data_IF_315281043653
#
_entry.id   IF_315281043653
#
_cell.length_a   1.000
_cell.length_b   1.000
_cell.length_c   1.000
_cell.angle_alpha   90.00
_cell.angle_beta   90.00
_cell.angle_gamma   90.00
#
_symmetry.space_group_name_H-M   'P 1'
#
loop_
_entity.id
_entity.type
_entity.pdbx_description
1 polymer ?
#
# COMPACT_ATOMS: atom_id res chain seq x y z
N UNK A 1 4.00 -18.18 -13.82
CA UNK A 1 2.90 -17.12 -13.91
C UNK A 1 4.11 -16.00 -13.23
N UNK A 2 4.29 -14.45 -13.82
CA UNK A 2 5.05 -13.81 -12.46
C UNK A 2 4.31 -13.83 -10.61
N UNK A 3 5.35 -13.69 -10.00
CA UNK A 3 4.35 -13.84 -8.20
C UNK A 3 4.19 -11.90 -8.45
N UNK A 4 3.34 -11.90 -8.37
CA UNK A 4 2.08 -11.04 -7.76
C UNK A 4 2.93 -10.12 -6.55
N UNK A 5 3.30 -8.85 -7.28
CA UNK A 5 3.56 -7.98 -6.24
C UNK A 5 2.33 -7.13 -5.49
N UNK A 6 3.09 -6.63 -3.80
CA UNK A 6 1.66 -6.08 -2.67
C UNK A 6 3.26 -5.04 -2.48
N UNK A 7 2.25 -3.70 -2.27
CA UNK A 7 3.16 -2.22 -1.40
C UNK A 7 2.30 -2.32 -0.30
N UNK A 8 2.69 -2.45 1.01
CA UNK A 8 2.37 -2.37 1.65
C UNK A 8 3.00 -1.47 3.00
N UNK A 9 1.59 -0.20 3.56
CA UNK A 9 1.94 0.91 4.31
C UNK A 9 1.14 1.37 5.17
N UNK A 10 1.75 2.06 6.55
CA UNK A 10 1.15 2.73 7.15
C UNK A 10 1.02 4.36 6.77
N UNK A 11 -0.28 4.26 6.48
CA UNK A 11 -0.50 5.93 6.39
C UNK A 11 -0.74 6.98 7.61
N UNK A 12 -1.78 6.09 8.39
CA UNK A 12 -2.18 6.83 9.71
C UNK A 12 -0.88 7.44 10.71
N UNK A 13 0.30 7.05 10.85
CA UNK A 13 1.22 7.17 11.32
C UNK A 13 0.59 6.77 13.08
N UNK A 14 -0.26 5.67 13.43
CA UNK A 14 -0.43 5.67 14.73
C UNK A 14 -0.78 3.50 14.09
N UNK A 15 -0.85 2.83 13.49
CA UNK A 15 -0.89 1.51 13.35
C UNK A 15 0.09 0.51 12.47
N UNK A 16 1.83 0.95 12.75
CA UNK A 16 2.23 0.34 11.86
C UNK A 16 2.51 -1.55 12.16
N UNK A 17 2.02 -1.81 13.38
CA UNK A 17 1.69 -3.01 13.65
C UNK A 17 0.31 -3.70 12.91
N UNK A 18 -0.65 -2.84 12.68
CA UNK A 18 -1.55 -3.79 11.65
C UNK A 18 -1.16 -3.61 10.17
N UNK A 19 -0.08 -2.67 9.75
CA UNK A 19 0.60 -2.93 8.41
C UNK A 19 1.67 -4.09 8.51
N UNK A 20 2.08 -4.24 9.41
CA UNK A 20 3.29 -5.37 9.68
C UNK A 20 2.35 -7.15 9.36
N UNK A 21 1.39 -6.97 10.06
CA UNK A 21 0.31 -8.05 9.84
C UNK A 21 -0.19 -8.72 8.68
N UNK A 22 -0.50 -7.55 7.92
CA UNK A 22 -0.75 -7.83 6.69
C UNK A 22 0.38 -8.03 5.58
N UNK A 23 1.09 -7.04 5.85
CA UNK A 23 2.14 -7.44 4.86
C UNK A 23 2.91 -9.13 5.25
N UNK A 24 2.61 -9.80 6.41
CA UNK A 24 3.29 -11.12 6.53
C UNK A 24 1.62 -12.11 6.26
N UNK A 25 0.59 -11.57 6.13
CA UNK A 25 -0.36 -12.95 5.74
C UNK A 25 -0.29 -12.89 4.20
N UNK A 26 0.40 -11.19 3.73
CA UNK A 26 0.66 -11.92 2.01
C UNK A 26 1.94 -12.52 1.82
N UNK A 27 2.72 -11.96 2.77
CA UNK A 27 4.03 -13.24 2.20
C UNK A 27 3.30 -14.67 2.36
N UNK A 28 2.38 -14.98 3.36
CA UNK A 28 2.69 -16.57 3.40
C UNK A 28 1.17 -16.85 2.77
N UNK A 29 0.55 -16.00 1.79
CA UNK A 29 -0.03 -16.15 0.30
C UNK A 29 0.66 -16.67 -0.65
N UNK A 30 2.17 -15.98 -0.66
CA UNK A 30 3.24 -16.30 -1.85
C UNK A 30 3.39 -14.84 -2.62
N UNK A 31 3.06 -13.95 -1.45
CA UNK A 31 3.00 -12.70 -2.84
C UNK A 31 4.43 -11.93 -2.40
N UNK A 32 4.88 -11.25 -3.53
CA UNK A 32 6.28 -10.23 -3.37
C UNK A 32 5.77 -9.36 -2.33
N UNK A 33 6.40 -9.31 -0.96
CA UNK A 33 5.86 -8.13 -0.07
C UNK A 33 6.95 -6.92 -0.36
N UNK A 34 6.64 -5.74 -0.49
CA UNK A 34 7.15 -4.16 -0.10
C UNK A 34 6.63 -3.43 0.58
N UNK A 35 7.38 -4.22 2.00
CA UNK A 35 6.84 -2.84 3.39
C UNK A 35 7.34 -2.20 3.74
N UNK A 36 6.76 -0.97 3.43
CA UNK A 36 7.07 0.37 3.95
C UNK A 36 7.23 0.86 5.33
N UNK A 37 6.69 0.59 5.73
CA UNK A 37 6.38 0.81 7.49
C UNK A 37 5.73 2.23 7.41
N UNK A 38 5.76 2.88 8.37
CA UNK A 38 5.17 4.49 8.36
C UNK A 38 5.33 4.89 7.42
N UNK A 39 4.48 5.97 6.06
CA UNK A 39 4.77 6.53 5.10
C UNK A 39 3.89 7.39 4.53
N UNK A 40 4.18 8.47 3.35
CA UNK A 40 3.12 9.23 2.81
C UNK A 40 2.68 8.98 1.83
N UNK A 41 1.29 9.14 1.53
CA UNK A 41 0.68 9.20 0.48
C UNK A 41 1.39 8.95 -1.02
N UNK A 42 2.21 10.40 -1.08
CA UNK A 42 3.03 10.09 -2.17
C UNK A 42 3.98 9.76 -2.17
N UNK A 43 4.82 9.26 -1.47
CA UNK A 43 6.01 8.41 -1.61
C UNK A 43 5.66 6.97 -1.55
N UNK A 44 4.24 6.99 -1.36
CA UNK A 44 3.87 5.29 -1.15
C UNK A 44 3.60 5.18 -2.94
N UNK A 45 2.77 6.18 -3.68
CA UNK A 45 2.25 5.77 -5.15
C UNK A 45 3.71 6.24 -5.58
N UNK A 46 4.91 6.83 -5.55
CA UNK A 46 5.73 6.54 -6.15
C UNK A 46 7.02 4.82 -6.19
N UNK A 47 6.59 4.17 -4.84
CA UNK A 47 6.76 3.10 -4.47
C UNK A 47 5.81 1.94 -5.50
N UNK A 48 4.82 2.05 -5.65
CA UNK A 48 4.00 1.46 -6.21
C UNK A 48 4.24 1.43 -7.87
N UNK A 49 4.61 2.44 -8.33
CA UNK A 49 5.37 2.66 -9.79
C UNK A 49 6.51 1.77 -10.08
N UNK A 50 7.23 2.32 -8.77
CA UNK A 50 8.96 1.63 -8.99
C UNK A 50 8.93 0.02 -9.21
N UNK A 51 7.86 -0.68 -8.25
CA UNK A 51 7.83 -1.60 -7.95
C UNK A 51 7.05 -2.48 -9.41
N UNK A 52 6.14 -1.58 -9.90
CA UNK A 52 4.82 -2.26 -10.84
C UNK A 52 4.16 -3.27 -10.17
N UNK A 53 3.79 -2.69 -8.99
CA UNK A 53 2.52 -3.63 -7.85
C UNK A 53 1.32 -3.51 -8.46
N UNK A 54 0.93 -4.62 -8.57
CA UNK A 54 -0.32 -4.99 -8.85
C UNK A 54 -1.56 -4.88 -7.57
N UNK A 55 -0.92 -4.40 -6.61
CA UNK A 55 -2.19 -4.18 -5.23
C UNK A 55 -1.14 -3.33 -4.47
N UNK A 56 -1.69 -3.25 -3.67
CA UNK A 56 -1.44 -2.01 -2.29
C UNK A 56 -2.70 -2.43 -1.37
N UNK A 57 -1.75 -2.46 0.09
CA UNK A 57 -2.63 -2.30 1.32
C UNK A 57 -2.07 -1.47 1.96
N UNK A 58 -3.30 -0.21 2.52
CA UNK A 58 -2.93 0.77 3.21
C UNK A 58 -3.31 0.75 4.47
N UNK A 59 -2.83 0.94 5.70
CA UNK A 59 -3.40 1.58 6.70
C UNK A 59 -3.74 3.23 7.13
N UNK A 60 -5.17 3.66 7.04
CA UNK A 60 -5.32 5.01 6.67
C UNK A 60 -6.79 5.42 6.92
N UNK A 61 -6.63 6.74 7.43
CA UNK A 61 -7.95 7.58 7.42
C UNK A 61 -8.45 7.89 6.35
N UNK A 62 -9.81 8.19 6.15
CA UNK A 62 -10.21 8.87 4.69
C UNK A 62 -9.26 9.94 3.85
N UNK A 63 -9.21 11.01 4.52
CA UNK A 63 -7.39 11.93 4.67
C UNK A 63 -7.19 11.51 3.43
N UNK A 64 -6.07 10.57 4.09
CA UNK A 64 -4.43 9.79 3.43
C UNK A 64 -5.06 8.75 2.68
N UNK A 65 -6.12 8.45 2.66
CA UNK A 65 -6.76 7.43 1.67
C UNK A 65 -7.18 8.06 -0.06
N UNK A 66 -7.64 9.54 0.47
CA UNK A 66 -7.65 10.22 -0.56
C UNK A 66 -6.70 10.61 -1.59
N UNK A 67 -5.63 11.12 -0.91
CA UNK A 67 -4.57 11.85 -1.02
C UNK A 67 -3.33 10.54 -1.46
N UNK A 68 -3.44 9.50 -1.26
CA UNK A 68 -2.80 8.54 -2.03
C UNK A 68 -3.46 8.40 -3.30
N UNK A 69 -5.15 7.84 -3.43
CA UNK A 69 -5.82 8.02 -4.90
C UNK A 69 -5.60 9.05 -5.77
N UNK A 70 -5.05 9.97 -5.31
CA UNK A 70 -5.37 11.46 -6.11
C UNK A 70 -3.58 11.11 -6.76
N UNK A 71 -2.11 10.58 -5.50
CA UNK A 71 -1.24 10.85 -6.10
C UNK A 71 -0.84 9.41 -6.92
N UNK A 72 -1.80 8.52 -6.97
CA UNK A 72 -1.70 7.39 -7.90
C UNK A 72 -2.11 8.00 -9.03
N UNK A 73 -3.58 8.38 -9.28
CA UNK A 73 -4.14 8.80 -10.65
C UNK A 73 -3.41 9.67 -11.10
N UNK A 74 -2.67 11.04 -10.46
CA UNK A 74 -1.17 11.64 -10.91
C UNK A 74 -0.25 10.92 -11.52
N UNK A 75 0.39 9.85 -11.26
CA UNK A 75 1.20 9.15 -11.93
C UNK A 75 0.94 8.49 -13.15
N UNK A 76 -0.84 8.42 -13.29
CA UNK A 76 -1.39 7.40 -14.26
C UNK A 76 -1.28 6.14 -13.92
N UNK A 77 -1.51 5.98 -12.69
CA UNK A 77 -1.78 4.13 -12.25
C UNK A 77 -3.10 4.15 -11.96
N UNK A 78 -3.76 3.42 -12.72
CA UNK A 78 -5.19 3.23 -12.77
C UNK A 78 -5.42 1.79 -12.33
N UNK A 79 -4.70 0.56 -12.82
CA UNK A 79 -4.70 -0.84 -12.80
C UNK A 79 -4.60 -1.62 -11.16
N UNK A 80 -4.26 -0.81 -10.21
CA UNK A 80 -3.45 -1.32 -9.04
C UNK A 80 -5.06 -1.33 -8.04
N UNK A 81 -4.66 -2.33 -7.74
CA UNK A 81 -6.05 -3.23 -6.52
C UNK A 81 -5.80 -2.55 -5.10
N UNK A 82 -6.63 -1.31 -4.74
CA UNK A 82 -6.06 -0.65 -3.15
C UNK A 82 -7.33 -1.08 -2.51
N UNK A 83 -6.81 -1.42 -1.52
CA UNK A 83 -7.02 -1.89 -0.34
C UNK A 83 -6.72 -1.01 0.84
N UNK A 84 -8.05 -0.32 1.45
CA UNK A 84 -7.44 0.65 2.57
C UNK A 84 -8.38 0.01 4.32
N UNK A 85 -7.22 -0.42 5.03
CA UNK A 85 -7.83 -0.92 6.65
C UNK A 85 -8.13 0.59 7.70
N UNK A 86 -9.07 0.77 8.02
CA UNK A 86 -9.12 1.84 9.15
C UNK A 86 -8.64 1.47 10.58
N UNK A 87 -7.56 2.77 10.68
CA UNK A 87 -6.61 2.83 12.28
C UNK A 87 -7.44 2.85 12.91
N UNK A 88 -6.50 1.78 14.30
CA UNK A 88 -7.28 1.61 15.95
C UNK A 88 -6.83 2.15 16.81
#
# INVERSE_FOLDING_TARGET
MPIPRVVVADLSGASEELALRHARAASADGDEVVYLGGSEPVATAWVVRAEDAGRVVVVAGDTAAQALRAALADLGIDDVALEVLPPH
#
